data_IF_407730446007
#
_entry.id   IF_407730446007
#
_cell.length_a   1.000
_cell.length_b   1.000
_cell.length_c   1.000
_cell.angle_alpha   90.00
_cell.angle_beta   90.00
_cell.angle_gamma   90.00
#
_symmetry.space_group_name_H-M   'P 1'
#
loop_
_entity.id
_entity.type
_entity.pdbx_description
1 polymer ?
#
# COMPACT_ATOMS: atom_id res chain seq x y z
N UNK A 1 -34.15 21.59 66.27
CA UNK A 1 -34.37 21.11 65.63
C UNK A 1 -33.50 21.37 64.38
N UNK A 2 -32.54 20.77 63.78
CA UNK A 2 -31.55 20.96 62.82
C UNK A 2 -31.72 19.69 62.14
N UNK A 3 -32.56 20.39 61.04
CA UNK A 3 -32.63 18.74 59.57
C UNK A 3 -31.67 18.78 58.79
N UNK A 4 -30.28 17.35 58.90
CA UNK A 4 -29.53 17.62 57.88
C UNK A 4 -29.83 17.25 56.96
N UNK A 5 -30.01 17.70 55.44
CA UNK A 5 -30.07 17.00 54.01
C UNK A 5 -29.15 15.84 54.24
N UNK A 6 -28.92 14.44 53.71
CA UNK A 6 -28.15 14.00 53.27
C UNK A 6 -28.03 13.88 52.01
N UNK A 7 -26.47 14.49 51.21
CA UNK A 7 -25.99 14.33 50.46
C UNK A 7 -26.58 13.56 49.31
N UNK A 8 -27.05 13.28 48.03
CA UNK A 8 -26.68 12.34 47.02
C UNK A 8 -25.37 12.82 46.37
N UNK A 9 -24.83 11.18 46.73
CA UNK A 9 -23.47 10.85 45.81
C UNK A 9 -24.08 11.25 44.49
N UNK A 10 -23.76 12.11 43.81
CA UNK A 10 -23.69 11.90 41.80
C UNK A 10 -22.74 10.93 41.64
N UNK A 11 -22.92 9.49 41.28
CA UNK A 11 -22.57 8.76 40.58
C UNK A 11 -21.76 9.64 39.39
N UNK A 12 -20.72 9.85 38.99
CA UNK A 12 -19.99 10.59 38.18
C UNK A 12 -19.44 8.93 37.31
N UNK A 13 -20.77 8.50 35.91
CA UNK A 13 -19.96 7.41 35.07
C UNK A 13 -18.44 8.45 34.73
N UNK A 14 -17.58 7.41 35.05
CA UNK A 14 -16.23 6.95 34.65
C UNK A 14 -16.69 7.25 32.80
N UNK A 15 -15.44 8.40 32.16
CA UNK A 15 -15.40 8.82 30.85
C UNK A 15 -15.15 7.01 30.28
N UNK A 16 -15.94 6.64 29.37
CA UNK A 16 -15.52 4.85 28.63
C UNK A 16 -14.46 5.40 28.02
N UNK A 17 -13.04 4.60 28.28
CA UNK A 17 -11.92 4.82 27.96
C UNK A 17 -11.98 4.34 26.07
N UNK A 18 -11.30 5.33 25.32
CA UNK A 18 -11.38 4.80 23.84
C UNK A 18 -11.48 3.40 23.74
N UNK A 19 -12.14 2.72 22.66
CA UNK A 19 -11.74 1.34 22.49
C UNK A 19 -10.57 1.68 21.74
N UNK A 20 -9.86 0.08 22.35
CA UNK A 20 -8.38 -0.05 21.73
C UNK A 20 -8.45 -0.68 20.42
N UNK A 21 -7.36 0.52 19.63
CA UNK A 21 -7.14 0.14 18.54
C UNK A 21 -7.84 1.20 17.38
N UNK A 22 -8.58 2.76 18.23
CA UNK A 22 -8.70 3.20 17.53
C UNK A 22 -8.56 4.29 16.95
N UNK A 23 -6.80 4.15 17.10
CA UNK A 23 -6.21 4.92 16.74
C UNK A 23 -4.79 4.27 15.33
N UNK A 24 -5.59 2.75 15.32
CA UNK A 24 -4.64 2.29 14.06
C UNK A 24 -5.47 2.63 12.99
N UNK A 25 -4.30 3.59 11.63
CA UNK A 25 -4.89 3.20 10.66
C UNK A 25 -5.42 2.44 9.47
N UNK A 26 -5.09 1.14 10.37
CA UNK A 26 -5.89 -0.26 10.15
C UNK A 26 -7.16 -0.73 10.48
N UNK A 27 -7.46 -0.23 11.93
CA UNK A 27 -8.45 -0.95 12.63
C UNK A 27 -9.41 0.58 12.79
N UNK A 28 -9.19 2.03 12.51
CA UNK A 28 -9.47 3.11 12.87
C UNK A 28 -10.92 2.91 11.58
N UNK A 29 -11.89 2.71 13.13
CA UNK A 29 -13.48 2.23 11.85
C UNK A 29 -14.33 3.40 11.06
N UNK A 30 -13.56 4.46 11.67
CA UNK A 30 -14.73 5.77 11.10
C UNK A 30 -14.13 6.37 9.62
N UNK A 31 -12.66 6.28 9.12
CA UNK A 31 -12.37 6.67 7.98
C UNK A 31 -12.78 5.27 6.94
N UNK A 32 -12.79 4.45 7.40
CA UNK A 32 -13.21 3.13 6.04
C UNK A 32 -14.60 2.85 5.94
N UNK A 33 -15.59 3.27 6.70
CA UNK A 33 -16.51 3.23 6.21
C UNK A 33 -17.44 4.32 5.10
N UNK A 34 -17.47 3.77 3.78
CA UNK A 34 -18.35 4.15 2.92
C UNK A 34 -19.77 5.27 3.56
N UNK A 35 -19.80 6.05 3.39
CA UNK A 35 -20.82 7.29 3.95
C UNK A 35 -22.22 6.87 2.67
N UNK A 36 -23.17 7.52 3.30
CA UNK A 36 -24.37 7.22 2.66
C UNK A 36 -24.45 8.02 1.15
N UNK A 37 -24.10 6.94 0.14
CA UNK A 37 -24.84 8.13 -1.14
C UNK A 37 -22.93 7.44 -1.68
N UNK A 38 -21.79 6.95 -1.22
CA UNK A 38 -20.73 6.97 -1.54
C UNK A 38 -20.46 5.98 -2.99
N UNK A 39 -21.17 5.09 -2.14
CA UNK A 39 -21.77 3.60 -3.08
C UNK A 39 -21.79 4.37 -4.33
N UNK A 40 -23.09 4.72 -4.25
CA UNK A 40 -23.71 5.09 -5.50
C UNK A 40 -22.80 6.24 -6.79
N UNK A 41 -22.06 7.12 -6.21
CA UNK A 41 -21.13 7.82 -6.64
C UNK A 41 -19.98 6.92 -7.46
N UNK A 42 -19.43 6.16 -6.49
CA UNK A 42 -18.33 5.07 -7.18
C UNK A 42 -18.93 4.20 -8.20
N UNK A 43 -20.17 3.87 -8.20
CA UNK A 43 -20.57 2.70 -9.03
C UNK A 43 -21.19 4.00 -10.46
N UNK A 44 -21.62 5.29 -10.12
CA UNK A 44 -21.83 5.64 -10.95
C UNK A 44 -20.93 6.32 -11.99
N UNK A 45 -19.63 6.50 -11.75
CA UNK A 45 -18.60 7.12 -12.25
C UNK A 45 -17.84 5.93 -13.06
N UNK A 46 -17.83 5.01 -12.26
CA UNK A 46 -17.01 3.44 -13.61
C UNK A 46 -17.98 3.17 -14.07
N UNK A 47 -19.91 3.27 -14.12
CA UNK A 47 -20.46 2.78 -15.17
C UNK A 47 -20.44 4.11 -15.93
N UNK A 48 -20.36 5.60 -15.94
CA UNK A 48 -19.59 6.67 -17.22
C UNK A 48 -18.27 5.75 -17.85
N UNK A 49 -17.17 5.28 -17.01
CA UNK A 49 -15.92 5.41 -17.76
C UNK A 49 -15.94 4.05 -18.48
N UNK A 50 -16.84 2.99 -17.93
CA UNK A 50 -17.20 1.84 -19.02
C UNK A 50 -17.82 1.90 -20.25
N UNK A 51 -18.85 2.82 -20.48
CA UNK A 51 -19.76 3.30 -21.88
C UNK A 51 -19.04 4.43 -22.80
N UNK A 52 -17.55 4.87 -22.11
CA UNK A 52 -16.77 5.66 -22.81
C UNK A 52 -16.23 4.51 -24.42
N UNK A 53 -16.80 5.27 -25.45
CA UNK A 53 -16.67 4.68 -26.97
C UNK A 53 -15.14 4.15 -27.05
N UNK A 54 -14.77 3.53 -27.98
CA UNK A 54 -13.17 3.03 -28.38
C UNK A 54 -12.73 4.50 -29.00
N UNK A 55 -11.67 4.54 -28.76
CA UNK A 55 -10.97 5.72 -29.59
C UNK A 55 -9.76 5.11 -30.19
N UNK A 56 -9.40 5.87 -31.74
CA UNK A 56 -8.24 5.43 -32.35
C UNK A 56 -7.26 6.04 -31.97
N UNK A 57 -6.34 5.09 -31.45
CA UNK A 57 -5.24 5.52 -30.73
C UNK A 57 -3.87 5.97 -32.09
N UNK A 58 -4.23 6.00 -33.08
CA UNK A 58 -3.77 6.64 -34.64
C UNK A 58 -3.96 8.69 -34.30
N UNK A 59 -5.24 8.76 -33.92
CA UNK A 59 -5.68 10.40 -33.49
C UNK A 59 -5.36 10.69 -32.25
N UNK A 60 -4.20 11.64 -31.96
CA UNK A 60 -3.60 12.53 -30.76
C UNK A 60 -4.43 12.57 -30.00
N UNK A 61 -5.42 13.80 -31.22
CA UNK A 61 -6.89 14.52 -30.41
C UNK A 61 -7.77 13.48 -29.76
N UNK A 62 -8.19 12.42 -30.41
CA UNK A 62 -9.06 11.66 -29.63
C UNK A 62 -8.52 11.32 -28.09
N UNK A 63 -6.90 10.88 -28.13
CA UNK A 63 -6.68 10.59 -27.16
C UNK A 63 -6.36 11.44 -25.98
N UNK A 64 -6.22 13.11 -26.26
CA UNK A 64 -6.35 13.86 -25.18
C UNK A 64 -7.57 14.46 -25.04
N UNK A 65 -8.51 14.32 -25.85
CA UNK A 65 -10.04 14.67 -25.43
C UNK A 65 -10.64 13.01 -24.18
N UNK A 66 -9.79 12.01 -24.65
CA UNK A 66 -9.99 11.10 -23.80
C UNK A 66 -9.75 11.48 -22.15
N UNK A 67 -8.34 11.58 -22.42
CA UNK A 67 -7.71 11.88 -21.15
C UNK A 67 -8.42 13.10 -20.29
N UNK A 68 -8.69 13.87 -20.98
CA UNK A 68 -9.61 15.40 -20.37
C UNK A 68 -10.48 14.58 -19.82
N UNK A 69 -11.40 14.28 -20.80
CA UNK A 69 -12.63 13.49 -20.28
C UNK A 69 -12.52 13.02 -18.64
N UNK A 70 -11.92 11.51 -19.08
CA UNK A 70 -11.23 10.88 -17.73
C UNK A 70 -11.07 11.94 -16.24
N UNK A 71 -10.21 13.11 -16.38
CA UNK A 71 -10.05 13.52 -15.47
C UNK A 71 -10.96 14.98 -14.67
N UNK A 72 -11.69 15.06 -16.01
CA UNK A 72 -13.17 15.84 -15.36
C UNK A 72 -14.27 15.11 -15.00
N UNK A 73 -14.19 13.94 -15.45
CA UNK A 73 -15.57 12.70 -14.95
C UNK A 73 -15.05 12.41 -13.42
N UNK A 74 -13.72 12.31 -12.82
CA UNK A 74 -13.24 11.76 -11.68
C UNK A 74 -13.46 13.51 -10.79
N UNK A 75 -13.08 14.57 -11.27
CA UNK A 75 -13.12 15.99 -10.95
C UNK A 75 -14.96 16.26 -10.39
N UNK A 76 -15.68 15.68 -11.69
CA UNK A 76 -17.33 15.92 -11.56
C UNK A 76 -17.88 14.77 -10.34
N UNK A 77 -17.30 13.63 -9.84
CA UNK A 77 -17.64 12.79 -8.84
C UNK A 77 -16.66 13.00 -7.35
N UNK A 78 -16.12 14.49 -7.52
CA UNK A 78 -15.16 14.54 -6.20
C UNK A 78 -14.78 12.96 -5.91
N UNK A 79 -14.05 12.39 -7.13
CA UNK A 79 -12.74 11.21 -6.37
C UNK A 79 -11.66 11.17 -6.89
N UNK A 80 -10.82 10.55 -6.37
CA UNK A 80 -9.61 10.47 -6.68
C UNK A 80 -9.37 9.25 -7.71
N UNK A 81 -8.73 10.28 -9.06
CA UNK A 81 -8.89 9.22 -10.31
C UNK A 81 -7.73 8.37 -10.15
N UNK A 82 -7.32 6.99 -10.46
CA UNK A 82 -6.84 5.96 -10.24
C UNK A 82 -6.65 5.54 -12.20
N UNK A 83 -5.30 4.61 -12.06
CA UNK A 83 -4.59 4.05 -12.50
C UNK A 83 -5.18 3.39 -13.85
N UNK A 84 -6.50 2.06 -12.99
CA UNK A 84 -7.22 1.44 -13.09
C UNK A 84 -8.43 2.05 -14.13
N UNK A 85 -9.06 3.31 -13.55
CA UNK A 85 -9.74 4.24 -14.62
C UNK A 85 -9.34 4.88 -15.31
N UNK A 86 -7.70 5.17 -15.54
CA UNK A 86 -7.35 5.82 -16.63
C UNK A 86 -7.04 4.66 -17.62
N UNK A 87 -6.87 3.22 -17.50
CA UNK A 87 -6.86 2.01 -18.84
C UNK A 87 -8.42 1.82 -18.75
N UNK A 88 -9.14 1.76 -18.34
CA UNK A 88 -11.11 1.89 -18.54
C UNK A 88 -10.93 3.05 -19.47
N UNK A 89 -10.38 3.76 -19.46
CA UNK A 89 -11.21 5.27 -19.89
C UNK A 89 -10.37 5.15 -21.18
N UNK A 90 -8.86 5.05 -21.28
CA UNK A 90 -8.39 4.47 -22.47
C UNK A 90 -8.51 3.28 -22.76
N UNK A 91 -9.57 2.17 -22.92
CA UNK A 91 -10.36 0.69 -23.29
C UNK A 91 -8.98 0.11 -23.57
N UNK A 92 -7.90 -0.26 -22.72
CA UNK A 92 -6.72 -0.84 -22.80
C UNK A 92 -6.46 -1.42 -21.83
N UNK A 93 -5.68 -2.50 -21.46
CA UNK A 93 -5.66 -3.56 -20.19
C UNK A 93 -4.54 -2.41 -19.10
N UNK A 94 -4.78 -2.39 -17.70
CA UNK A 94 -3.48 -2.11 -16.73
C UNK A 94 -2.28 -2.62 -17.21
N UNK A 95 -1.91 -3.33 -17.61
CA UNK A 95 -0.70 -3.73 -18.53
C UNK A 95 0.38 -3.03 -19.42
N UNK A 96 -0.68 -2.68 -20.41
CA UNK A 96 -0.71 -2.17 -21.88
C UNK A 96 0.14 -0.54 -21.42
N UNK A 97 -1.21 -0.36 -20.17
CA UNK A 97 -0.96 1.25 -19.47
C UNK A 97 -0.13 1.32 -19.13
N UNK A 98 1.17 0.52 -18.14
CA UNK A 98 1.77 0.02 -17.41
C UNK A 98 3.27 0.55 -18.55
N UNK A 99 3.27 -0.61 -19.36
CA UNK A 99 4.28 -0.60 -20.61
C UNK A 99 4.45 0.39 -21.32
N UNK A 100 2.90 1.67 -21.80
CA UNK A 100 2.89 2.66 -22.42
C UNK A 100 3.66 3.28 -21.52
N UNK A 101 3.55 3.74 -20.28
CA UNK A 101 3.93 4.53 -19.55
C UNK A 101 5.56 4.38 -19.02
N UNK A 102 6.13 3.54 -18.87
CA UNK A 102 7.31 2.45 -18.50
C UNK A 102 8.56 2.51 -19.92
N UNK A 103 7.57 2.59 -21.13
CA UNK A 103 8.62 2.53 -22.09
C UNK A 103 8.49 0.90 -22.41
N UNK A 104 8.03 0.02 -21.89
CA UNK A 104 8.37 -1.36 -22.02
C UNK A 104 7.57 -1.87 -23.29
N UNK A 105 8.34 -3.17 -23.64
CA UNK A 105 7.45 -3.66 -24.99
C UNK A 105 5.69 -4.17 -24.66
N UNK A 106 5.03 -3.70 -25.08
CA UNK A 106 3.56 -4.03 -25.45
C UNK A 106 3.12 -5.05 -25.74
N UNK A 107 3.03 -5.60 -25.27
CA UNK A 107 2.25 -7.57 -25.48
C UNK A 107 0.67 -7.54 -25.61
N UNK A 108 0.62 -6.16 -26.66
CA UNK A 108 -0.63 -6.67 -27.34
C UNK A 108 -0.90 -6.76 -28.34
N UNK A 109 -2.56 -6.92 -29.07
CA UNK A 109 -2.48 -6.99 -30.99
C UNK A 109 -2.90 -5.64 -31.03
N UNK A 110 -2.81 -5.32 -32.15
CA UNK A 110 -4.03 -4.38 -32.89
C UNK A 110 -2.73 -2.85 -32.91
N UNK A 111 -3.44 -1.98 -32.95
CA UNK A 111 -3.80 -0.67 -32.79
C UNK A 111 -2.13 -0.05 -31.36
N UNK A 112 -2.67 -0.88 -30.38
CA UNK A 112 -1.67 -0.67 -29.13
C UNK A 112 -0.36 -1.27 -29.73
N UNK A 113 -0.24 -1.61 -29.99
CA UNK A 113 0.88 -2.43 -30.33
C UNK A 113 2.10 -1.45 -30.79
N UNK A 114 1.45 -0.89 -31.70
CA UNK A 114 2.61 0.42 -32.44
C UNK A 114 1.44 1.97 -32.20
N UNK A 115 2.12 2.61 -31.39
CA UNK A 115 1.44 3.47 -30.86
C UNK A 115 2.38 4.90 -31.31
N UNK A 116 1.52 5.91 -31.97
CA UNK A 116 1.99 7.03 -32.38
C UNK A 116 3.18 7.28 -30.96
N UNK A 117 4.25 8.35 -31.42
CA UNK A 117 5.12 8.76 -30.04
C UNK A 117 4.59 9.50 -29.51
N UNK A 118 3.74 10.09 -30.18
CA UNK A 118 3.00 11.80 -29.47
C UNK A 118 1.82 10.91 -28.90
N UNK A 119 1.39 9.59 -29.32
CA UNK A 119 0.33 9.41 -28.38
C UNK A 119 0.78 8.99 -27.29
N UNK A 120 1.80 8.20 -27.16
CA UNK A 120 2.45 7.26 -26.04
C UNK A 120 2.75 8.66 -25.11
N UNK A 121 3.37 9.74 -25.51
CA UNK A 121 3.98 10.71 -24.73
C UNK A 121 2.56 11.51 -23.94
N UNK A 122 1.76 11.54 -24.77
CA UNK A 122 0.48 12.14 -23.91
C UNK A 122 -0.22 11.04 -23.05
N UNK A 123 -0.06 10.24 -23.07
CA UNK A 123 -0.22 8.79 -22.29
C UNK A 123 0.46 9.07 -20.89
N UNK A 124 1.98 8.96 -21.30
CA UNK A 124 2.94 8.88 -20.09
C UNK A 124 2.64 10.38 -19.09
N UNK A 125 2.63 11.36 -20.31
CA UNK A 125 2.50 12.86 -19.56
C UNK A 125 1.12 12.81 -18.21
N UNK A 126 0.23 12.04 -18.44
CA UNK A 126 -1.16 11.61 -17.92
C UNK A 126 -1.28 10.86 -17.16
N UNK A 127 0.17 9.92 -17.28
CA UNK A 127 0.41 8.86 -15.94
C UNK A 127 1.25 9.48 -15.12
N UNK A 128 2.01 10.08 -15.49
CA UNK A 128 2.61 11.08 -14.50
C UNK A 128 1.81 12.11 -13.32
N UNK A 129 0.49 12.37 -14.09
CA UNK A 129 0.15 13.25 -13.36
C UNK A 129 -0.54 12.78 -12.02
N UNK A 130 -0.86 11.31 -12.43
CA UNK A 130 -1.71 10.47 -11.78
C UNK A 130 -0.45 10.51 -10.23
N UNK A 131 0.51 10.16 -10.78
CA UNK A 131 1.94 10.22 -9.56
C UNK A 131 1.42 11.19 -8.50
N UNK A 132 2.04 12.64 -9.34
CA UNK A 132 1.85 13.55 -8.46
C UNK A 132 0.72 13.74 -7.91
N UNK A 133 -0.60 13.51 -8.59
CA UNK A 133 -1.39 13.66 -7.29
C UNK A 133 -1.97 12.88 -6.80
N UNK A 134 -1.05 11.18 -6.42
CA UNK A 134 -0.79 10.44 -5.81
C UNK A 134 -0.02 10.76 -4.55
N UNK A 135 1.18 11.43 -5.03
CA UNK A 135 1.84 11.99 -3.89
C UNK A 135 1.46 13.39 -2.98
N UNK A 136 0.80 13.92 -3.73
CA UNK A 136 0.11 15.20 -3.41
C UNK A 136 -1.31 14.48 -1.85
N UNK A 137 -1.76 13.55 -2.35
CA UNK A 137 -2.33 12.46 -1.41
C UNK A 137 -2.27 12.27 -0.08
N UNK A 138 -0.86 11.69 -0.64
CA UNK A 138 0.54 10.88 0.47
C UNK A 138 0.55 11.80 1.39
N UNK A 139 1.62 12.95 0.91
CA UNK A 139 1.59 14.24 1.74
C UNK A 139 0.61 14.89 2.67
N UNK A 140 -0.43 14.81 2.12
CA UNK A 140 -1.49 15.39 2.67
C UNK A 140 -2.43 14.76 3.72
N UNK A 141 -2.09 13.43 4.05
CA UNK A 141 -2.44 12.21 4.77
C UNK A 141 -4.22 11.62 4.61
N UNK A 142 -4.71 12.44 3.14
CA UNK A 142 -5.66 12.35 2.70
C UNK A 142 -6.04 10.42 2.01
N UNK A 143 -5.06 10.08 2.28
CA UNK A 143 -4.58 8.31 2.01
C UNK A 143 -4.44 7.33 2.81
N UNK A 144 -4.64 6.08 3.00
CA UNK A 144 -4.67 5.27 4.13
C UNK A 144 -3.20 4.83 3.58
N UNK A 145 -2.04 5.15 5.14
CA UNK A 145 -0.63 4.95 4.45
C UNK A 145 -0.36 3.47 3.80
N UNK A 146 -0.94 2.45 4.26
CA UNK A 146 -0.57 1.18 4.25
C UNK A 146 -1.12 0.94 2.58
N UNK A 147 -2.30 1.58 2.28
CA UNK A 147 -2.81 1.62 0.73
C UNK A 147 -2.33 2.37 0.02
N UNK A 148 -1.74 3.59 0.58
CA UNK A 148 -0.65 4.45 -0.35
C UNK A 148 0.35 3.31 -0.92
N UNK A 149 1.52 3.35 0.13
CA UNK A 149 2.43 2.57 0.24
C UNK A 149 2.50 1.30 -1.30
N UNK A 150 1.88 0.21 -0.68
CA UNK A 150 0.96 -1.01 -1.52
C UNK A 150 0.55 -0.03 -3.12
N UNK A 151 -0.14 0.46 -3.23
CA UNK A 151 -0.60 1.27 -4.48
C UNK A 151 0.50 2.19 -5.34
N UNK A 152 1.73 2.66 -4.50
CA UNK A 152 2.44 3.07 -4.96
C UNK A 152 3.72 2.04 -5.58
N UNK A 153 4.22 1.38 -5.10
CA UNK A 153 4.93 -0.06 -5.28
C UNK A 153 4.26 -0.53 -6.78
N UNK A 154 2.76 -0.77 -7.09
CA UNK A 154 2.65 -1.63 -7.66
C UNK A 154 1.90 -0.84 -8.96
N UNK A 155 1.80 0.89 -8.88
CA UNK A 155 1.77 1.69 -10.52
C UNK A 155 2.95 2.04 -10.66
N UNK A 156 3.07 2.69 -9.45
CA UNK A 156 4.06 3.76 -9.97
C UNK A 156 5.95 3.21 -9.66
N UNK A 157 6.28 1.91 -8.95
CA UNK A 157 7.32 1.31 -9.15
C UNK A 157 8.01 1.85 -8.48
N UNK A 158 7.59 2.14 -7.06
CA UNK A 158 8.40 2.45 -5.73
C UNK A 158 8.85 1.79 -5.16
N UNK A 159 10.30 1.08 -5.00
CA UNK A 159 10.81 0.10 -4.05
C UNK A 159 10.98 0.52 -2.47
N UNK A 160 11.39 -0.33 -1.74
CA UNK A 160 11.70 -0.39 -0.59
C UNK A 160 13.47 -0.76 -0.97
N UNK A 161 14.31 -0.34 -0.60
CA UNK A 161 15.91 -0.37 -0.90
C UNK A 161 16.20 -0.95 0.71
N UNK A 162 16.25 -2.26 0.40
CA UNK A 162 17.32 -2.58 1.94
C UNK A 162 18.62 -2.78 1.36
N UNK A 163 19.65 -2.12 2.14
CA UNK A 163 20.76 -2.12 1.60
C UNK A 163 21.41 -3.54 2.82
N UNK A 164 21.25 -4.90 2.65
CA UNK A 164 21.64 -5.73 2.88
C UNK A 164 23.66 -5.64 3.18
N UNK A 165 24.56 -4.85 4.50
CA UNK A 165 25.80 -5.26 4.10
C UNK A 165 25.96 -6.69 5.16
N UNK A 166 26.45 -7.39 4.07
CA UNK A 166 26.92 -8.73 4.47
C UNK A 166 28.22 -8.55 4.95
N UNK A 167 28.35 -8.30 6.38
CA UNK A 167 29.11 -8.36 7.08
C UNK A 167 29.91 -9.71 6.83
N UNK A 168 30.91 -9.96 6.66
CA UNK A 168 31.93 -11.34 6.31
C UNK A 168 31.53 -11.95 7.75
N UNK A 169 31.08 -12.98 7.86
CA UNK A 169 31.27 -13.51 9.41
C UNK A 169 32.77 -13.87 9.26
N UNK A 170 33.14 -13.44 10.06
CA UNK A 170 34.39 -13.39 11.13
C UNK A 170 34.90 -15.07 10.68
N UNK A 171 35.68 -15.51 9.91
CA UNK A 171 36.43 -16.92 10.10
C UNK A 171 36.32 -16.93 11.67
N UNK A 172 34.80 -18.59 11.57
CA UNK A 172 35.13 -19.05 12.85
C UNK A 172 36.21 -19.63 12.73
N UNK A 173 37.31 -18.95 13.72
CA UNK A 173 38.49 -20.39 13.82
C UNK A 173 38.00 -21.54 13.72
N UNK A 174 38.62 -22.17 12.55
CA UNK A 174 38.78 -23.71 12.45
C UNK A 174 39.23 -24.24 13.65
N UNK A 175 38.21 -24.54 14.33
CA UNK A 175 38.77 -25.39 15.47
C UNK A 175 39.65 -26.42 14.89
N UNK A 176 40.16 -26.98 15.70
CA UNK A 176 41.16 -28.47 15.30
C UNK A 176 40.49 -29.34 15.33
N UNK A 177 40.34 -30.22 14.95
CA UNK A 177 39.70 -32.07 15.39
C UNK A 177 39.48 -32.16 16.44
N UNK A 178 41.47 -31.83 17.40
CA UNK A 178 41.61 -32.11 18.56
C UNK A 178 41.06 -31.06 19.59
N UNK A 179 40.69 -29.62 18.72
CA UNK A 179 40.12 -28.74 20.11
C UNK A 179 39.00 -28.96 20.57
N UNK A 180 38.34 -29.58 19.53
CA UNK A 180 36.87 -30.05 19.58
C UNK A 180 36.62 -31.22 20.46
N UNK A 181 37.95 -32.17 20.47
CA UNK A 181 37.45 -33.56 21.28
C UNK A 181 37.96 -33.05 22.72
N UNK A 182 39.13 -32.03 22.73
CA UNK A 182 39.47 -31.44 24.46
C UNK A 182 38.05 -30.48 25.06
N UNK A 183 37.32 -29.95 24.44
CA UNK A 183 36.56 -29.44 24.71
C UNK A 183 35.49 -30.13 25.08
N UNK A 184 34.63 -31.58 24.77
CA UNK A 184 33.77 -32.72 24.89
C UNK A 184 34.07 -33.61 25.48
N UNK A 185 35.22 -34.11 25.69
CA UNK A 185 36.16 -35.44 26.48
C UNK A 185 36.33 -34.84 27.28
N UNK A 186 36.71 -33.86 28.00
CA UNK A 186 37.22 -33.19 29.34
C UNK A 186 35.76 -32.90 30.61
N UNK A 187 34.83 -33.14 29.92
CA UNK A 187 33.58 -32.92 30.62
C UNK A 187 32.91 -33.92 31.36
N UNK A 188 33.23 -35.00 31.43
CA UNK A 188 32.32 -36.42 31.96
C UNK A 188 32.98 -37.35 33.13
N UNK A 189 34.26 -36.47 33.33
CA UNK A 189 34.59 -37.21 35.03
C UNK A 189 34.82 -36.39 36.09
N UNK A 190 33.05 -35.24 36.59
CA UNK A 190 32.75 -35.51 38.04
C UNK A 190 31.64 -35.42 38.44
N UNK A 191 31.33 -36.49 38.49
CA UNK A 191 29.53 -36.96 39.21
C UNK A 191 29.94 -38.32 39.73
N UNK A 192 31.12 -38.86 40.75
CA UNK A 192 30.56 -39.44 41.71
C UNK A 192 31.50 -39.78 42.44
N UNK A 193 31.07 -39.40 43.74
CA UNK A 193 31.51 -40.19 44.93
C UNK A 193 31.63 -38.93 46.24
N UNK A 194 30.43 -39.61 47.18
CA UNK A 194 30.13 -39.30 48.67
C UNK A 194 28.82 -39.50 48.73
N UNK A 195 28.79 -40.87 48.96
CA UNK A 195 27.38 -41.36 49.72
C UNK A 195 28.55 -42.03 51.20
N UNK A 196 28.39 -41.50 51.67
CA UNK A 196 28.23 -42.62 53.48
C UNK A 196 28.65 -41.64 54.57
N UNK A 197 27.41 -41.77 55.59
CA UNK A 197 27.31 -42.20 56.06
C UNK A 197 27.00 -41.83 57.65
N UNK A 198 25.97 -42.18 58.54
CA UNK A 198 26.04 -42.41 60.03
C UNK A 198 25.61 -40.98 60.63
N UNK A 199 24.76 -41.29 61.44
CA UNK A 199 24.16 -41.28 62.78
C UNK A 199 23.08 -40.42 62.64
#
# INVERSE_FOLDING_TARGET
MVNKKKGELVNQKKPKGKPRGGNSPVIGNNGLMLKEGDNAKILNLNRELFKMPNIDYRDIQQVEDRLDAYFALYAKYDMKPTVAGMAMALNMSRQTLWAVAHNQPVNSRGDLMNLPTAVADSIKKSYFLLENMWETYMNSGKVNPVSGIFLGKNNFGYKDTSEYVLTPNKQVDEYSPEDIKKKYLTGSDSSDSNDSGSE
#
